data_IF_681232867079
#
_entry.id   IF_681232867079
#
_cell.length_a   1.000
_cell.length_b   1.000
_cell.length_c   1.000
_cell.angle_alpha   90.00
_cell.angle_beta   90.00
_cell.angle_gamma   90.00
#
_symmetry.space_group_name_H-M   'P 1'
#
loop_
_entity.id
_entity.type
_entity.pdbx_description
1 polymer ?
#
# COMPACT_ATOMS: atom_id res chain seq x y z
N UNK A 1 11.67 14.64 2.82
CA UNK A 1 11.68 15.23 3.75
C UNK A 1 12.18 14.34 5.27
N UNK A 2 13.48 13.92 5.69
CA UNK A 2 13.65 12.68 6.14
C UNK A 2 13.28 12.88 7.62
N UNK A 3 13.24 11.59 7.99
CA UNK A 3 13.42 11.79 9.50
C UNK A 3 14.61 11.28 10.13
N UNK A 4 14.71 11.85 11.41
CA UNK A 4 15.77 11.37 12.21
C UNK A 4 15.95 10.81 13.13
N UNK A 5 14.55 10.36 13.40
CA UNK A 5 13.92 9.50 14.66
C UNK A 5 12.46 9.11 14.24
N UNK A 6 12.52 7.70 14.06
CA UNK A 6 11.37 7.01 13.44
C UNK A 6 11.11 5.50 14.31
N UNK A 7 9.95 5.42 14.37
CA UNK A 7 9.23 4.12 14.93
C UNK A 7 9.29 3.21 13.62
N UNK A 8 9.82 1.72 13.58
CA UNK A 8 9.42 1.06 12.52
C UNK A 8 8.74 -0.27 12.99
N UNK A 9 7.88 -0.99 12.57
CA UNK A 9 7.36 -1.93 13.47
C UNK A 9 7.43 -1.94 15.21
N UNK A 10 7.54 -0.49 15.46
CA UNK A 10 7.50 -0.79 17.27
C UNK A 10 8.82 -0.80 17.90
N UNK A 11 10.15 -0.47 16.89
CA UNK A 11 11.60 -0.43 17.48
C UNK A 11 12.23 1.06 16.96
N UNK A 12 12.61 1.81 17.60
CA UNK A 12 13.09 3.28 17.48
C UNK A 12 14.60 3.21 16.55
N UNK A 13 14.33 3.44 15.46
CA UNK A 13 15.58 3.83 14.73
C UNK A 13 16.24 5.20 14.67
N UNK A 14 17.54 5.63 14.63
CA UNK A 14 17.88 6.68 14.60
C UNK A 14 18.76 6.61 13.85
N UNK A 15 18.74 7.07 12.24
CA UNK A 15 19.07 6.95 11.29
C UNK A 15 18.13 7.64 10.11
N UNK A 16 19.13 8.95 9.22
CA UNK A 16 18.13 9.76 8.44
C UNK A 16 17.55 8.42 7.38
N UNK A 17 16.36 8.69 7.34
CA UNK A 17 15.31 7.88 6.43
C UNK A 17 14.29 8.47 5.88
N UNK A 18 13.79 8.12 4.76
CA UNK A 18 12.79 8.10 3.78
C UNK A 18 11.32 8.37 4.97
N UNK A 19 10.38 9.25 4.86
CA UNK A 19 9.41 8.77 5.59
C UNK A 19 8.51 8.05 4.90
N UNK A 20 8.20 6.87 5.39
CA UNK A 20 7.52 5.87 4.84
C UNK A 20 6.37 5.56 5.66
N UNK A 21 5.39 5.58 5.54
CA UNK A 21 3.99 5.05 6.61
C UNK A 21 3.31 4.06 5.73
N UNK A 22 3.07 2.85 6.65
CA UNK A 22 2.53 1.61 5.89
C UNK A 22 1.18 1.50 6.58
N UNK A 23 0.43 1.99 5.50
CA UNK A 23 -1.31 1.80 6.23
C UNK A 23 -1.21 -0.26 5.43
N UNK A 24 -2.11 -0.54 6.35
CA UNK A 24 -3.14 -2.16 6.18
C UNK A 24 -4.14 -2.30 5.32
N UNK A 25 -3.74 -1.66 4.07
CA UNK A 25 -5.35 -1.93 3.21
C UNK A 25 -4.37 -1.37 1.61
N UNK A 26 -4.97 -3.05 1.31
CA UNK A 26 -4.10 -3.51 -0.25
C UNK A 26 -5.15 -4.50 -0.60
N UNK A 27 -4.91 -5.17 -2.13
CA UNK A 27 -5.33 -6.31 -2.88
C UNK A 27 -5.69 -7.24 -1.79
N UNK A 28 -4.89 -7.68 -0.86
CA UNK A 28 -4.76 -9.12 -0.23
C UNK A 28 -5.72 -8.60 0.93
N UNK A 29 -6.15 -7.40 1.67
CA UNK A 29 -6.79 -7.37 2.90
C UNK A 29 -8.49 -7.80 2.61
N UNK A 30 -8.56 -8.69 3.96
CA UNK A 30 -9.52 -9.84 3.61
C UNK A 30 -10.84 -8.97 4.04
N UNK A 31 -12.02 -9.55 3.68
CA UNK A 31 -13.26 -8.97 4.22
C UNK A 31 -14.22 -9.83 4.81
N UNK A 32 -14.86 -8.80 6.06
CA UNK A 32 -15.36 -9.31 6.98
C UNK A 32 -16.70 -8.59 6.88
N UNK A 33 -17.89 -9.44 7.41
CA UNK A 33 -18.82 -9.49 7.55
C UNK A 33 -19.32 -9.34 8.75
N UNK A 34 -19.59 -9.33 9.87
CA UNK A 34 -19.94 -9.45 10.94
C UNK A 34 -20.71 -7.83 11.82
N UNK A 35 -21.84 -8.74 12.36
CA UNK A 35 -22.88 -7.85 13.20
C UNK A 35 -23.57 -6.70 12.27
N UNK A 36 -23.58 -7.01 11.16
CA UNK A 36 -24.33 -5.69 10.25
C UNK A 36 -23.03 -4.85 9.19
N UNK A 37 -22.00 -5.01 9.52
CA UNK A 37 -21.05 -4.16 9.68
C UNK A 37 -19.80 -4.52 8.40
N UNK A 38 -19.68 -4.17 7.29
CA UNK A 38 -18.41 -4.41 6.43
C UNK A 38 -17.26 -3.85 7.02
N UNK A 39 -16.07 -4.35 6.49
CA UNK A 39 -15.12 -4.45 6.88
C UNK A 39 -13.56 -4.76 6.34
N UNK A 40 -13.02 -4.14 5.74
CA UNK A 40 -11.71 -4.75 4.35
C UNK A 40 -10.43 -4.64 5.69
N UNK A 41 -9.36 -5.90 5.93
CA UNK A 41 -8.90 -5.83 6.87
C UNK A 41 -8.79 -5.36 8.54
N UNK A 42 -7.74 -5.67 9.03
CA UNK A 42 -6.48 -5.18 9.20
C UNK A 42 -5.38 -6.60 8.65
N UNK A 43 -5.90 -7.53 8.84
CA UNK A 43 -5.40 -8.91 8.47
C UNK A 43 -5.50 -9.00 6.50
N UNK A 44 -4.58 -9.74 6.56
CA UNK A 44 -4.30 -9.89 4.80
C UNK A 44 -3.94 -11.06 4.11
N UNK A 45 -4.41 -11.82 3.24
CA UNK A 45 -4.38 -13.44 2.47
C UNK A 45 -2.95 -13.63 2.22
N UNK A 46 -2.44 -11.85 1.72
CA UNK A 46 -1.10 -12.13 1.51
C UNK A 46 -0.80 -12.91 0.16
N UNK A 47 0.23 -13.84 -0.30
CA UNK A 47 -0.09 -14.32 -1.35
C UNK A 47 -0.20 -15.91 -1.51
N UNK A 48 -0.18 -16.15 -0.50
CA UNK A 48 -0.32 -17.56 -0.25
C UNK A 48 -0.97 -17.74 1.71
N UNK A 49 -2.28 -18.35 1.61
CA UNK A 49 -3.08 -18.76 0.43
C UNK A 49 -3.43 -17.70 -0.71
N UNK A 50 -3.74 -16.00 0.38
CA UNK A 50 -3.90 -15.37 -1.15
C UNK A 50 -5.36 -15.29 -1.13
N UNK A 51 -6.30 -14.04 -1.61
CA UNK A 51 -7.43 -14.04 -2.25
C UNK A 51 -8.08 -15.40 -2.73
N UNK A 52 -9.08 -15.04 -2.64
CA UNK A 52 -10.45 -16.86 -3.47
C UNK A 52 -9.98 -16.74 -4.61
N UNK A 53 -10.08 -15.59 -5.29
CA UNK A 53 -9.83 -15.53 -6.90
C UNK A 53 -8.29 -16.69 -7.01
N UNK A 54 -7.54 -16.75 -6.11
CA UNK A 54 -5.99 -17.12 -6.71
C UNK A 54 -5.92 -19.03 -6.69
N UNK A 55 -7.30 -19.50 -6.22
CA UNK A 55 -7.25 -21.05 -6.30
C UNK A 55 -6.85 -22.05 -5.39
N UNK A 56 -6.20 -21.45 -4.56
CA UNK A 56 -5.44 -22.06 -3.25
C UNK A 56 -6.32 -22.00 -1.69
N UNK A 57 -7.89 -21.88 -1.83
CA UNK A 57 -8.62 -22.20 -0.75
C UNK A 57 -8.32 -20.70 0.21
N UNK A 58 -8.08 -19.75 -0.30
CA UNK A 58 -7.48 -18.30 0.56
C UNK A 58 -9.48 -17.62 0.69
N UNK A 59 -9.53 -16.42 1.71
CA UNK A 59 -10.43 -16.09 1.98
C UNK A 59 -10.91 -14.87 0.95
N UNK A 60 -12.24 -14.15 1.06
CA UNK A 60 -12.69 -13.29 -0.03
C UNK A 60 -11.88 -12.24 0.84
N UNK A 61 -11.50 -11.20 -0.56
CA UNK A 61 -9.95 -9.91 -0.39
C UNK A 61 -10.65 -9.07 -0.97
N UNK A 62 -10.00 -7.70 -1.02
CA UNK A 62 -10.25 -6.68 -2.13
C UNK A 62 -9.90 -7.10 -3.48
N UNK A 63 -8.97 -7.62 -3.64
CA UNK A 63 -8.39 -8.02 -5.09
C UNK A 63 -10.13 -9.15 -5.59
N UNK A 64 -10.30 -10.06 -4.39
CA UNK A 64 -12.27 -10.47 -5.16
C UNK A 64 -12.95 -9.78 -5.47
N UNK A 65 -13.31 -8.81 -4.70
CA UNK A 65 -14.09 -7.31 -5.30
C UNK A 65 -13.89 -6.88 -6.21
N UNK A 66 -12.62 -6.54 -6.56
CA UNK A 66 -12.00 -6.04 -8.17
C UNK A 66 -12.65 -6.82 -9.10
N UNK A 67 -12.17 -8.52 -8.81
CA UNK A 67 -12.73 -9.60 -9.75
C UNK A 67 -13.88 -9.66 -9.75
N UNK A 68 -14.55 -9.69 -9.03
CA UNK A 68 -16.28 -9.54 -8.86
C UNK A 68 -17.01 -8.65 -9.47
N UNK A 69 -16.53 -7.22 -9.38
CA UNK A 69 -17.06 -6.10 -10.31
C UNK A 69 -16.61 -5.87 -11.65
N UNK A 70 -15.27 -6.48 -12.45
CA UNK A 70 -15.00 -6.84 -13.48
C UNK A 70 -14.04 -5.48 -13.39
N UNK A 71 -13.01 -5.16 -12.46
CA UNK A 71 -11.65 -3.89 -12.57
C UNK A 71 -10.99 -4.90 -13.11
N UNK A 72 -10.90 -6.00 -12.43
CA UNK A 72 -9.61 -6.78 -12.88
C UNK A 72 -9.87 -7.86 -13.86
N UNK A 73 -9.72 -8.15 -14.96
CA UNK A 73 -10.20 -8.85 -15.72
C UNK A 73 -8.90 -10.11 -16.10
N UNK A 74 -9.57 -11.31 -15.79
CA UNK A 74 -8.37 -12.45 -15.83
C UNK A 74 -7.75 -12.75 -17.47
N UNK A 75 -8.75 -12.27 -18.48
CA UNK A 75 -8.05 -12.28 -19.77
C UNK A 75 -6.84 -11.44 -19.89
N UNK A 76 -6.76 -10.67 -19.05
CA UNK A 76 -5.18 -9.69 -18.90
C UNK A 76 -4.43 -9.61 -17.87
N UNK A 77 -4.97 -10.88 -17.22
CA UNK A 77 -3.47 -11.27 -16.00
C UNK A 77 -3.12 -12.36 -16.53
N UNK A 78 -2.05 -12.62 -15.79
CA UNK A 78 -1.21 -13.98 -16.32
C UNK A 78 -1.55 -15.18 -15.36
N UNK A 79 -1.92 -16.05 -16.51
CA UNK A 79 -2.46 -17.40 -15.95
C UNK A 79 -1.13 -18.28 -14.71
N UNK A 80 -1.21 -17.72 -13.87
CA UNK A 80 0.06 -18.33 -12.79
C UNK A 80 -0.66 -18.81 -11.77
N UNK A 81 -1.82 -19.64 -11.47
CA UNK A 81 -2.69 -19.74 -10.36
C UNK A 81 -3.09 -21.38 -10.41
N UNK A 82 -3.85 -21.68 -9.43
CA UNK A 82 -3.81 -23.22 -8.90
C UNK A 82 -3.00 -23.61 -9.20
N UNK A 83 -3.03 -25.33 -8.44
CA UNK A 83 -1.78 -26.14 -8.39
C UNK A 83 -0.90 -26.10 -9.53
N UNK A 84 -1.25 -26.32 -10.45
CA UNK A 84 -0.55 -26.03 -11.56
C UNK A 84 0.58 -24.76 -12.28
N UNK A 85 0.27 -23.76 -10.79
CA UNK A 85 0.41 -22.63 -12.02
C UNK A 85 0.11 -21.87 -13.13
N UNK A 86 -0.95 -22.43 -13.57
CA UNK A 86 -1.37 -22.05 -15.30
C UNK A 86 -2.44 -21.88 -15.83
N UNK A 87 -3.33 -21.49 -14.39
CA UNK A 87 -4.62 -21.09 -14.37
C UNK A 87 -5.19 -19.68 -14.24
N UNK A 88 -5.85 -19.38 -15.20
CA UNK A 88 -6.50 -17.65 -14.99
C UNK A 88 -7.40 -17.74 -13.29
N UNK A 89 -7.11 -16.38 -12.85
CA UNK A 89 -8.10 -16.17 -11.51
C UNK A 89 -9.74 -16.64 -11.80
N UNK A 90 -9.97 -17.44 -10.73
CA UNK A 90 -11.43 -18.02 -10.54
C UNK A 90 -12.22 -17.29 -10.16
N UNK A 91 -12.85 -16.66 -11.36
CA UNK A 91 -13.91 -15.82 -11.51
C UNK A 91 -15.38 -16.66 -10.66
N UNK A 92 -15.36 -17.44 -11.02
CA UNK A 92 -16.23 -18.43 -10.47
C UNK A 92 -16.70 -18.66 -9.25
N UNK A 93 -15.37 -19.02 -8.29
CA UNK A 93 -14.68 -19.14 -6.60
C UNK A 93 -15.64 -17.85 -6.44
N UNK A 94 -15.03 -16.43 -6.84
CA UNK A 94 -15.27 -15.47 -6.56
C UNK A 94 -16.76 -15.26 -6.36
N UNK A 95 -17.51 -15.45 -7.33
CA UNK A 95 -19.16 -15.19 -7.23
C UNK A 95 -20.00 -16.11 -6.55
N UNK A 96 -19.81 -17.63 -6.59
CA UNK A 96 -19.82 -18.07 -5.62
C UNK A 96 -19.78 -17.42 -4.34
N UNK A 97 -18.62 -17.50 -3.65
CA UNK A 97 -18.45 -16.61 -2.17
C UNK A 97 -18.93 -15.14 -1.90
N UNK A 98 -19.26 -14.71 -3.43
CA UNK A 98 -20.18 -12.99 -2.93
C UNK A 98 -21.67 -13.60 -3.05
N UNK A 99 -22.00 -14.45 -3.51
CA UNK A 99 -23.50 -15.22 -3.41
C UNK A 99 -23.51 -15.60 -2.41
N UNK A 100 -22.83 -16.43 -1.61
CA UNK A 100 -23.44 -16.52 -0.23
C UNK A 100 -23.08 -15.74 0.83
N UNK A 101 -21.97 -14.91 0.65
CA UNK A 101 -21.83 -13.53 1.77
C UNK A 101 -23.51 -12.57 1.61
N UNK A 102 -23.91 -12.57 -0.09
CA UNK A 102 -25.12 -11.82 -0.16
C UNK A 102 -25.91 -12.57 0.60
N UNK A 103 -26.25 -13.70 0.21
CA UNK A 103 -27.47 -14.35 1.33
C UNK A 103 -26.88 -14.88 2.28
N UNK A 104 -25.78 -14.65 2.88
CA UNK A 104 -25.62 -14.36 4.87
C UNK A 104 -26.10 -13.29 5.61
N UNK A 105 -25.61 -11.65 4.62
CA UNK A 105 -26.34 -10.34 4.80
C UNK A 105 -27.73 -9.93 4.69
N UNK A 106 -28.83 -10.89 4.02
CA UNK A 106 -30.01 -11.44 3.55
C UNK A 106 -30.93 -10.12 3.97
N UNK A 107 -30.27 -9.06 3.22
CA UNK A 107 -31.19 -7.53 3.49
C UNK A 107 -31.63 -6.93 1.22
N UNK A 108 -31.30 -8.22 0.53
CA UNK A 108 -31.37 -7.80 -0.97
C UNK A 108 -30.60 -7.40 -1.66
N UNK A 109 -29.02 -6.90 -1.22
CA UNK A 109 -28.36 -6.26 -1.93
C UNK A 109 -27.66 -8.00 -3.08
N UNK A 110 -27.59 -7.38 -4.14
CA UNK A 110 -27.06 -8.49 -5.07
C UNK A 110 -25.10 -8.38 -4.19
N UNK A 111 -24.79 -9.65 -4.92
CA UNK A 111 -23.48 -10.19 -4.74
C UNK A 111 -22.45 -9.01 -5.19
N UNK A 112 -22.89 -8.31 -5.91
CA UNK A 112 -22.15 -7.38 -7.04
C UNK A 112 -21.83 -5.87 -5.98
N UNK A 113 -23.33 -5.85 -5.49
CA UNK A 113 -23.59 -4.57 -4.59
C UNK A 113 -22.48 -4.69 -3.34
N UNK A 114 -22.85 -6.00 -2.53
CA UNK A 114 -22.37 -6.44 -1.89
C UNK A 114 -20.39 -6.14 -2.17
N UNK A 115 -19.61 -7.08 -2.95
CA UNK A 115 -18.50 -6.37 -3.44
C UNK A 115 -18.04 -4.88 -3.20
N UNK A 116 -18.95 -4.21 -3.98
CA UNK A 116 -18.59 -2.38 -4.32
C UNK A 116 -18.84 -1.85 -2.93
N UNK A 117 -19.80 -2.44 -2.28
CA UNK A 117 -19.67 -1.86 -0.84
C UNK A 117 -17.95 -2.13 -0.06
N UNK A 118 -17.71 -3.25 -0.09
CA UNK A 118 -16.02 -3.44 0.09
C UNK A 118 -15.07 -2.72 -0.32
N UNK A 119 -15.28 -2.57 -1.67
CA UNK A 119 -13.83 -1.60 -2.39
C UNK A 119 -14.33 -0.13 -2.06
N UNK A 120 -15.88 0.60 -1.78
CA UNK A 120 -15.88 1.67 -1.05
C UNK A 120 -15.34 1.27 0.04
N UNK A 121 -15.18 0.64 0.86
CA UNK A 121 -14.51 0.91 2.46
C UNK A 121 -13.10 0.79 2.20
N UNK A 122 -12.55 -0.26 1.61
CA UNK A 122 -10.88 -0.20 1.15
C UNK A 122 -10.44 1.16 0.83
N UNK A 123 -11.27 1.78 -0.39
CA UNK A 123 -10.88 3.05 -1.06
C UNK A 123 -11.06 4.46 0.51
N UNK A 124 -11.93 4.23 1.20
CA UNK A 124 -12.20 5.49 2.26
C UNK A 124 -10.96 4.82 3.43
N UNK A 125 -11.01 3.62 3.44
CA UNK A 125 -9.36 3.30 4.48
C UNK A 125 -8.30 3.52 3.93
N UNK A 126 -8.06 3.82 2.35
CA UNK A 126 -6.95 4.14 1.80
C UNK A 126 -6.75 5.96 1.76
N UNK A 127 -7.59 6.38 1.32
CA UNK A 127 -7.77 7.87 1.45
C UNK A 127 -7.84 8.38 2.99
N UNK A 128 -8.16 8.10 4.25
CA UNK A 128 -8.19 8.64 5.77
C UNK A 128 -6.75 8.31 5.88
N UNK A 129 -5.93 7.04 5.33
CA UNK A 129 -4.63 7.00 6.01
C UNK A 129 -3.78 8.48 5.44
N UNK A 130 -4.01 8.51 4.00
CA UNK A 130 -3.50 9.59 3.30
C UNK A 130 -3.57 11.12 4.05
N UNK A 131 -4.88 11.02 4.34
CA UNK A 131 -5.13 12.56 4.80
C UNK A 131 -4.72 12.29 6.27
N UNK A 132 -4.61 11.85 6.68
CA UNK A 132 -3.99 11.05 8.35
C UNK A 132 -2.59 11.73 8.18
N UNK A 133 -1.53 11.17 7.11
CA UNK A 133 -0.35 11.70 7.23
C UNK A 133 -0.28 12.97 6.48
N UNK A 134 -0.99 13.32 5.63
CA UNK A 134 -0.52 14.62 4.86
C UNK A 134 -1.09 16.05 5.45
N UNK A 135 -2.67 15.70 5.61
CA UNK A 135 -3.44 17.11 6.28
C UNK A 135 -2.99 17.13 8.11
N UNK A 136 -2.65 16.03 8.48
CA UNK A 136 -1.79 16.42 9.98
C UNK A 136 -1.09 17.21 10.05
N UNK A 137 -0.12 17.27 8.96
CA UNK A 137 1.06 18.10 8.89
C UNK A 137 1.17 19.56 8.30
N UNK A 138 -0.38 20.08 8.15
CA UNK A 138 -0.67 20.98 7.14
C UNK A 138 -0.37 21.07 5.67
N UNK A 139 -0.26 19.85 4.91
CA UNK A 139 -0.63 19.67 3.60
C UNK A 139 -1.92 20.03 3.16
N UNK A 140 -2.53 20.29 1.81
CA UNK A 140 -3.24 20.63 0.82
C UNK A 140 -2.94 19.28 0.29
N UNK A 141 -3.69 18.34 0.36
CA UNK A 141 -3.50 17.45 -0.46
C UNK A 141 -4.43 17.45 -2.33
N UNK A 142 -5.07 18.73 -2.16
CA UNK A 142 -5.35 18.88 -3.32
C UNK A 142 -4.45 19.86 -4.69
N UNK A 143 -3.77 20.02 -3.98
CA UNK A 143 -2.65 20.82 -4.83
C UNK A 143 -1.61 19.54 -5.17
N UNK A 144 -1.42 18.54 -4.67
CA UNK A 144 -0.52 17.18 -5.54
C UNK A 144 -1.21 15.96 -6.49
N UNK A 145 -0.58 15.69 -7.41
CA UNK A 145 -0.90 14.86 -7.68
C UNK A 145 -0.41 13.22 -6.99
N UNK A 146 -1.59 12.64 -7.30
CA UNK A 146 -1.54 11.20 -6.81
C UNK A 146 -1.02 10.14 -7.42
N UNK A 147 0.16 9.77 -6.96
CA UNK A 147 1.24 9.09 -7.78
C UNK A 147 0.69 7.34 -7.31
N UNK A 148 0.49 7.11 -8.41
CA UNK A 148 0.14 5.20 -8.06
C UNK A 148 1.17 4.13 -8.63
N UNK A 149 1.30 3.00 -7.67
CA UNK A 149 1.99 2.15 -8.37
C UNK A 149 1.91 0.97 -7.45
N UNK A 150 2.67 -0.25 -7.53
CA UNK A 150 1.89 -1.16 -7.34
C UNK A 150 1.08 -2.39 -8.02
N UNK A 151 1.24 -3.60 -8.07
CA UNK A 151 0.37 -4.28 -8.76
C UNK A 151 -1.08 -4.76 -8.39
N UNK A 152 -1.51 -3.57 -7.14
CA UNK A 152 -2.83 -3.47 -6.77
C UNK A 152 -3.78 -1.42 -7.06
N UNK A 153 -2.34 -0.87 -7.08
CA UNK A 153 -2.70 0.22 -7.11
C UNK A 153 -3.74 1.23 -7.95
N UNK A 154 -3.13 0.74 -9.81
CA UNK A 154 -4.38 1.11 -10.41
C UNK A 154 -5.80 0.86 -10.47
N UNK A 155 -6.04 -0.01 -9.60
CA UNK A 155 -7.34 -0.55 -9.35
C UNK A 155 -8.41 0.32 -8.59
N UNK A 156 -7.94 0.84 -7.77
CA UNK A 156 -8.29 2.14 -6.56
C UNK A 156 -7.87 3.56 -6.99
N UNK A 157 -6.69 4.20 -7.93
CA UNK A 157 -6.09 5.07 -8.12
C UNK A 157 -7.36 6.19 -8.02
N UNK A 158 -8.26 5.81 -9.20
CA UNK A 158 -9.19 7.22 -9.25
C UNK A 158 -10.29 7.05 -8.10
N UNK A 159 -10.56 6.23 -7.85
CA UNK A 159 -11.67 6.38 -6.23
C UNK A 159 -11.03 6.99 -5.25
N UNK A 160 -9.56 6.79 -5.09
CA UNK A 160 -8.60 7.25 -4.39
C UNK A 160 -8.59 8.85 -4.18
N UNK A 161 -8.56 9.62 -5.26
CA UNK A 161 -7.94 10.58 -5.51
C UNK A 161 -9.72 11.13 -5.70
N UNK A 162 -10.60 10.98 -6.15
CA UNK A 162 -11.59 11.46 -5.78
C UNK A 162 -12.02 11.76 -4.28
N UNK A 163 -11.54 10.19 -3.83
CA UNK A 163 -11.80 10.17 -2.06
C UNK A 163 -10.73 11.86 -1.68
N UNK A 164 -10.27 11.83 -1.81
CA UNK A 164 -9.17 12.96 -1.50
C UNK A 164 -9.04 14.51 -2.01
N UNK A 165 -10.18 14.62 -3.62
CA UNK A 165 -10.55 16.18 -3.89
C UNK A 165 -8.83 15.81 -4.74
N UNK A 166 -7.80 15.17 -5.39
CA UNK A 166 -7.24 15.27 -6.34
C UNK A 166 -7.43 15.65 -7.95
N UNK A 167 -7.18 16.23 -8.90
CA UNK A 167 -7.79 16.30 -9.76
C UNK A 167 -7.04 15.38 -11.00
N UNK A 168 -5.43 15.19 -10.37
CA UNK A 168 -4.25 14.17 -11.18
C UNK A 168 -4.35 13.16 -10.57
N UNK A 169 -3.79 11.77 -11.62
CA UNK A 169 -3.09 10.66 -11.18
C UNK A 169 -2.20 10.12 -12.22
N UNK A 170 -0.64 10.07 -11.65
CA UNK A 170 0.05 9.94 -12.28
C UNK A 170 0.55 8.08 -12.29
N UNK A 171 0.17 7.15 -13.06
CA UNK A 171 0.43 6.00 -13.20
C UNK A 171 1.51 5.59 -14.15
N UNK A 172 2.99 5.41 -13.79
CA UNK A 172 4.01 4.89 -14.44
C UNK A 172 3.77 4.11 -15.46
N UNK A 173 4.21 3.65 -16.79
CA UNK A 173 4.31 2.50 -17.61
C UNK A 173 4.53 0.99 -16.93
N UNK A 174 5.82 1.49 -15.74
CA UNK A 174 6.31 0.48 -14.82
C UNK A 174 5.69 0.20 -13.54
N UNK A 175 4.53 0.85 -13.82
CA UNK A 175 4.02 0.92 -12.03
C UNK A 175 3.93 -0.12 -10.87
N UNK A 176 3.69 -1.88 -11.89
CA UNK A 176 3.68 -2.57 -10.95
C UNK A 176 5.19 -2.79 -10.66
N UNK A 177 6.42 -2.76 -11.07
CA UNK A 177 7.57 -2.94 -11.01
C UNK A 177 8.21 -1.38 -10.48
N UNK A 178 7.85 -0.29 -10.20
CA UNK A 178 8.50 0.50 -9.98
C UNK A 178 9.29 0.78 -8.84
N UNK A 179 9.04 0.38 -8.04
CA UNK A 179 10.01 -0.02 -6.19
C UNK A 179 11.35 -0.82 -7.42
N UNK A 180 11.88 -1.89 -7.94
CA UNK A 180 12.57 -2.43 -8.45
C UNK A 180 13.07 -1.41 -9.64
N UNK A 181 12.54 -0.61 -10.25
CA UNK A 181 13.04 0.32 -11.41
C UNK A 181 13.78 1.23 -10.27
N UNK A 182 12.78 1.56 -9.77
CA UNK A 182 13.60 2.84 -8.82
C UNK A 182 15.33 2.44 -8.09
N UNK A 183 15.23 0.83 -7.31
CA UNK A 183 16.40 0.54 -7.28
C UNK A 183 17.48 0.47 -8.41
N UNK A 184 17.24 0.07 -9.19
CA UNK A 184 17.94 -0.16 -10.59
C UNK A 184 18.76 1.19 -11.10
N UNK A 185 17.64 2.64 -10.58
CA UNK A 185 18.02 3.99 -11.31
C UNK A 185 18.52 4.53 -10.36
N UNK A 186 19.15 4.27 -8.95
CA UNK A 186 19.66 4.54 -7.44
C UNK A 186 21.01 4.42 -7.48
N UNK A 187 21.99 6.00 -7.18
CA UNK A 187 22.86 5.78 -7.38
C UNK A 187 23.95 5.37 -5.95
N UNK A 188 24.60 4.38 -5.74
CA UNK A 188 24.86 4.27 -4.75
C UNK A 188 25.43 5.43 -3.60
N UNK A 189 25.49 5.37 -2.73
CA UNK A 189 25.52 6.56 -1.67
C UNK A 189 26.33 6.10 -0.54
N UNK A 190 26.50 6.63 0.31
CA UNK A 190 26.86 6.29 1.44
C UNK A 190 26.60 7.94 2.59
N UNK A 191 25.76 7.76 3.32
CA UNK A 191 25.93 8.38 4.74
C UNK A 191 26.77 8.20 5.93
N UNK A 192 27.30 8.76 6.38
CA UNK A 192 28.90 8.70 7.72
C UNK A 192 27.95 9.77 8.32
N UNK A 193 27.66 9.65 9.99
CA UNK A 193 27.39 10.34 11.13
C UNK A 193 28.27 9.72 12.12
N UNK A 194 28.52 11.22 13.32
CA UNK A 194 29.44 10.95 14.16
C UNK A 194 28.95 11.81 15.23
N UNK A 195 28.03 11.56 16.10
CA UNK A 195 28.65 12.72 17.52
C UNK A 195 29.24 13.25 18.08
N UNK A 196 29.47 15.16 18.02
CA UNK A 196 30.87 15.61 18.43
C UNK A 196 29.72 16.40 19.87
N UNK A 197 29.97 16.02 21.09
CA UNK A 197 29.67 17.00 22.27
C UNK A 197 30.47 17.64 22.71
N UNK A 198 30.74 19.22 22.38
CA UNK A 198 31.72 19.79 22.84
C UNK A 198 31.19 21.54 22.63
N UNK A 199 31.37 22.74 23.86
CA UNK A 199 31.04 24.05 23.11
C UNK A 199 31.40 24.53 22.00
N UNK A 200 30.14 25.57 21.43
CA UNK A 200 30.39 26.46 20.08
C UNK A 200 31.44 27.02 20.66
N UNK A 201 32.54 27.20 19.90
CA UNK A 201 33.60 28.22 20.05
C UNK A 201 34.53 28.08 18.76
N UNK A 202 35.75 29.07 19.37
CA UNK A 202 36.72 29.06 17.95
C UNK A 202 37.70 27.69 18.29
N UNK A 203 37.88 27.03 18.97
CA UNK A 203 38.20 26.42 19.90
C UNK A 203 38.15 25.18 19.16
N UNK A 204 36.88 24.48 19.08
CA UNK A 204 36.24 23.18 18.61
C UNK A 204 36.59 23.26 17.10
N UNK A 205 36.97 23.91 16.29
CA UNK A 205 37.16 24.18 15.15
C UNK A 205 38.53 22.87 14.48
N UNK A 206 39.35 22.71 15.00
CA UNK A 206 40.10 21.69 15.13
C UNK A 206 39.66 19.98 15.67
N UNK A 207 38.85 19.57 16.15
CA UNK A 207 38.12 18.87 16.56
C UNK A 207 36.98 18.52 15.41
N UNK A 208 36.00 19.77 14.71
CA UNK A 208 35.26 19.12 14.23
C UNK A 208 36.03 18.55 12.96
N UNK A 209 36.95 19.07 12.42
CA UNK A 209 37.82 19.16 11.11
C UNK A 209 38.38 17.41 11.31
N UNK A 210 38.77 17.18 12.24
CA UNK A 210 39.57 15.96 12.46
C UNK A 210 38.34 14.91 12.12
N UNK A 211 37.53 15.23 12.96
CA UNK A 211 36.16 14.06 12.85
C UNK A 211 35.33 13.60 11.86
N UNK A 212 35.41 15.39 10.58
CA UNK A 212 35.08 15.02 9.08
C UNK A 212 36.24 14.21 8.40
N UNK A 213 37.77 14.31 8.19
CA UNK A 213 38.51 13.77 7.81
C UNK A 213 38.47 12.35 8.24
N UNK A 214 37.87 12.00 9.65
CA UNK A 214 37.75 10.47 9.83
C UNK A 214 36.64 9.80 9.44
N UNK A 215 34.97 10.98 8.87
CA UNK A 215 34.05 10.33 8.44
C UNK A 215 34.52 10.21 6.54
N UNK A 216 35.56 10.93 6.04
CA UNK A 216 35.76 10.96 4.72
C UNK A 216 36.41 10.16 4.37
N UNK A 217 37.39 9.18 4.97
CA UNK A 217 38.41 8.05 4.75
C UNK A 217 37.84 6.98 4.78
N UNK A 218 36.34 6.53 5.10
CA UNK A 218 35.98 5.20 4.61
C UNK A 218 34.59 5.16 4.48
#
# INVERSE_FOLDING_TARGET
ERAFDTEVAGVRIRAPMMRIHTVAAGGGSILHYEAGRFRAGPDSAGANPGPAAYRRGGPLAVTDANVMLGKLQPEFFPAIFGPGQDEPLDVQKVREKFAALAAEIGDGRTPEAVAEGFVTIAVENMANAIKKISVQRGYDVTEYLLNCFGGAGGQHACLVADALGMEAVLIHPFSGLLSAYGIGLSSVFASRQQALLKPLTDNSAPAIEELIAKLRKV
#
